data_IF_443150769874
#
_entry.id   IF_443150769874
#
_cell.length_a   1.000
_cell.length_b   1.000
_cell.length_c   1.000
_cell.angle_alpha   90.00
_cell.angle_beta   90.00
_cell.angle_gamma   90.00
#
_symmetry.space_group_name_H-M   'P 1'
#
loop_
_entity.id
_entity.type
_entity.pdbx_description
1 polymer ?
#
# COMPACT_ATOMS: atom_id res chain seq x y z
N UNK A 1 -14.64 40.62 6.72
CA UNK A 1 -13.63 40.52 5.98
C UNK A 1 -13.06 41.15 4.46
N UNK A 2 -11.58 41.73 4.70
CA UNK A 2 -11.26 42.32 3.49
C UNK A 2 -10.96 41.40 2.24
N UNK A 3 -11.13 41.56 0.90
CA UNK A 3 -10.81 40.80 -0.04
C UNK A 3 -9.06 40.34 0.31
N UNK A 4 -8.33 41.05 0.89
CA UNK A 4 -7.00 40.57 0.91
C UNK A 4 -7.04 39.48 2.21
N UNK A 5 -7.96 39.51 3.50
CA UNK A 5 -8.04 38.55 4.29
C UNK A 5 -8.55 37.13 3.56
N UNK A 6 -9.40 37.35 2.61
CA UNK A 6 -10.14 36.02 2.01
C UNK A 6 -9.01 35.46 1.15
N UNK A 7 -7.96 35.85 0.27
CA UNK A 7 -6.80 35.80 -0.55
C UNK A 7 -6.12 35.18 0.25
N UNK A 8 -5.65 35.30 1.51
CA UNK A 8 -4.60 34.99 2.21
C UNK A 8 -5.01 33.79 3.28
N UNK A 9 -6.49 33.62 3.55
CA UNK A 9 -7.28 32.31 3.63
C UNK A 9 -6.92 30.99 2.47
N UNK A 10 -7.27 31.31 1.06
CA UNK A 10 -7.61 30.89 0.38
C UNK A 10 -6.12 30.03 0.03
N UNK A 11 -5.09 30.84 0.15
CA UNK A 11 -3.64 30.61 0.17
C UNK A 11 -2.97 29.70 1.07
N UNK A 12 -3.93 29.75 2.69
CA UNK A 12 -3.46 28.57 3.64
C UNK A 12 -4.36 27.43 3.34
N UNK A 13 -5.67 27.24 2.66
CA UNK A 13 -6.22 25.90 2.79
C UNK A 13 -5.74 25.36 1.83
N UNK A 14 -5.29 26.09 0.20
CA UNK A 14 -4.40 25.55 -0.78
C UNK A 14 -2.85 24.59 -0.43
N UNK A 15 -2.28 25.45 0.54
CA UNK A 15 -1.01 24.97 1.20
C UNK A 15 -1.09 23.52 1.83
N UNK A 16 -2.25 23.95 2.45
CA UNK A 16 -2.94 22.30 3.46
C UNK A 16 -3.10 21.32 2.96
N UNK A 17 -3.92 21.99 1.55
CA UNK A 17 -4.30 20.83 0.55
C UNK A 17 -3.09 19.87 -0.12
N UNK A 18 -2.70 20.52 -0.48
CA UNK A 18 -1.01 20.19 -1.46
C UNK A 18 -0.35 19.88 -0.43
N UNK A 19 0.28 19.93 0.68
CA UNK A 19 0.83 18.89 2.10
C UNK A 19 0.23 17.89 2.08
N UNK A 20 -1.58 18.14 2.23
CA UNK A 20 -2.37 16.45 2.94
C UNK A 20 -1.97 15.38 1.47
N UNK A 21 -2.03 15.99 0.23
CA UNK A 21 -1.84 14.60 -0.91
C UNK A 21 -0.51 14.90 -1.28
N UNK A 22 0.50 15.47 -0.60
CA UNK A 22 2.05 14.91 -0.88
C UNK A 22 2.41 13.82 0.54
N UNK A 23 1.81 13.64 1.23
CA UNK A 23 1.79 13.35 2.53
C UNK A 23 1.15 11.75 2.36
N UNK A 24 0.01 11.54 2.05
CA UNK A 24 -0.82 10.51 1.20
C UNK A 24 -0.08 10.01 0.31
N UNK A 25 0.45 10.51 -1.11
CA UNK A 25 1.59 10.04 -1.89
C UNK A 25 2.89 9.34 -1.31
N UNK A 26 3.67 10.05 -0.24
CA UNK A 26 4.69 9.61 0.31
C UNK A 26 4.67 7.83 1.23
N UNK A 27 3.45 8.11 2.04
CA UNK A 27 3.08 7.24 2.67
C UNK A 27 2.46 5.92 1.64
N UNK A 28 1.83 6.01 0.33
CA UNK A 28 1.43 4.84 -0.46
C UNK A 28 2.72 4.71 -1.04
N UNK A 29 4.15 5.36 -1.58
CA UNK A 29 5.42 4.90 -2.58
C UNK A 29 6.30 4.24 -1.02
N UNK A 30 6.25 4.66 0.25
CA UNK A 30 6.71 3.85 1.44
C UNK A 30 6.06 2.64 0.97
N UNK A 31 4.61 2.62 1.72
CA UNK A 31 4.17 1.24 1.38
C UNK A 31 4.67 -0.02 0.31
N UNK A 32 4.97 0.66 -0.47
CA UNK A 32 4.90 -0.39 -2.31
C UNK A 32 6.41 -0.56 -1.53
N UNK A 33 7.38 0.13 -1.18
CA UNK A 33 8.64 0.10 -1.33
C UNK A 33 8.77 -1.23 -0.13
N UNK A 34 8.15 -1.05 0.83
CA UNK A 34 8.83 -2.17 1.89
C UNK A 34 7.60 -3.22 1.43
N UNK A 35 6.42 -3.47 0.64
CA UNK A 35 5.81 -4.32 0.06
C UNK A 35 6.20 -4.91 -0.51
N UNK A 36 7.20 -4.37 -1.79
CA UNK A 36 8.00 -5.07 -2.75
C UNK A 36 9.08 -5.62 -2.20
N UNK A 37 9.69 -5.17 -1.11
CA UNK A 37 11.05 -5.51 -0.50
C UNK A 37 10.52 -7.35 -0.04
N UNK A 38 9.75 -7.09 0.78
CA UNK A 38 8.99 -8.47 1.54
C UNK A 38 8.92 -9.97 -0.17
N UNK A 39 8.05 -8.98 -0.78
CA UNK A 39 7.93 -9.85 -1.97
C UNK A 39 9.61 -10.36 -2.48
N UNK A 40 10.31 -9.78 -2.38
CA UNK A 40 11.43 -9.96 -3.28
C UNK A 40 12.27 -11.07 -2.56
N UNK A 41 12.24 -10.77 -1.31
CA UNK A 41 12.69 -11.30 -0.11
C UNK A 41 11.99 -13.29 -0.44
N UNK A 42 11.00 -13.09 -0.31
CA UNK A 42 10.48 -14.46 -0.38
C UNK A 42 10.76 -14.99 -1.87
N UNK A 43 10.73 -14.48 -2.96
CA UNK A 43 10.74 -15.25 -4.58
C UNK A 43 12.79 -15.28 -3.95
N UNK A 44 13.72 -14.65 -3.38
CA UNK A 44 15.01 -14.88 -3.25
C UNK A 44 15.20 -16.20 -2.58
N UNK A 45 14.09 -16.65 -1.38
CA UNK A 45 14.53 -17.79 -1.06
C UNK A 45 14.66 -19.35 -2.02
N UNK A 46 13.71 -18.81 -2.95
CA UNK A 46 13.94 -20.20 -3.89
C UNK A 46 14.64 -20.04 -5.68
N UNK A 47 14.91 -18.69 -5.68
CA UNK A 47 15.91 -18.12 -6.42
C UNK A 47 15.95 -16.40 -6.68
N UNK A 48 16.93 -16.08 -7.66
CA UNK A 48 17.03 -14.52 -7.46
C UNK A 48 16.23 -14.12 -8.32
N UNK A 49 15.48 -13.34 -7.21
CA UNK A 49 14.28 -12.44 -7.98
C UNK A 49 14.32 -11.47 -8.71
N UNK A 50 15.81 -10.95 -8.88
CA UNK A 50 15.96 -9.93 -10.22
C UNK A 50 16.08 -10.43 -11.37
N UNK A 51 16.02 -11.79 -11.74
CA UNK A 51 15.85 -12.33 -12.84
C UNK A 51 14.53 -12.47 -13.59
N UNK A 52 12.96 -12.05 -13.06
CA UNK A 52 11.95 -12.37 -13.20
C UNK A 52 11.61 -10.12 -13.66
N UNK A 53 10.55 -10.58 -14.60
CA UNK A 53 10.07 -9.43 -15.50
C UNK A 53 8.78 -9.06 -14.46
N UNK A 54 8.30 -7.72 -14.56
CA UNK A 54 6.84 -7.41 -13.88
C UNK A 54 5.66 -8.38 -14.59
N UNK A 55 5.97 -8.80 -15.57
CA UNK A 55 4.87 -10.07 -15.98
C UNK A 55 5.10 -11.35 -15.60
N UNK A 56 6.25 -11.71 -15.26
CA UNK A 56 6.22 -12.63 -13.99
C UNK A 56 6.23 -12.86 -12.65
N UNK A 57 6.21 -11.60 -12.45
CA UNK A 57 6.36 -11.65 -10.55
C UNK A 57 4.53 -11.03 -10.31
N UNK A 58 3.49 -10.36 -11.49
CA UNK A 58 2.55 -10.20 -11.69
C UNK A 58 1.77 -11.78 -11.64
N UNK A 59 2.20 -12.68 -12.62
CA UNK A 59 1.69 -14.15 -12.64
C UNK A 59 2.18 -14.66 -11.44
N UNK A 60 3.43 -14.86 -10.94
CA UNK A 60 3.74 -15.49 -9.68
C UNK A 60 2.92 -14.87 -8.34
N UNK A 61 2.51 -13.92 -8.17
CA UNK A 61 1.45 -12.75 -6.95
C UNK A 61 0.09 -13.77 -7.20
N UNK A 62 -0.19 -13.79 -8.36
CA UNK A 62 -1.49 -14.14 -8.62
C UNK A 62 -1.80 -15.88 -8.62
N UNK A 63 -0.99 -16.37 -9.21
CA UNK A 63 -0.53 -17.84 -8.68
C UNK A 63 -0.85 -18.12 -7.30
N UNK A 64 -0.23 -17.87 -6.66
CA UNK A 64 0.16 -17.63 -5.29
C UNK A 64 -0.86 -17.13 -3.95
N UNK A 65 -1.09 -15.63 -4.63
CA UNK A 65 -2.81 -15.79 -3.66
C UNK A 65 -3.31 -16.08 -3.95
N UNK A 66 -4.29 -16.67 -5.61
CA UNK A 66 -5.38 -17.14 -5.45
C UNK A 66 -5.06 -18.55 -5.21
N UNK A 67 -4.50 -19.52 -4.86
CA UNK A 67 -4.57 -20.86 -4.46
C UNK A 67 -5.30 -20.80 -3.33
N UNK A 68 -5.91 -22.33 -3.32
CA UNK A 68 -6.90 -22.01 -2.39
C UNK A 68 -6.71 -21.74 -0.88
N UNK A 69 -5.61 -22.81 -0.87
CA UNK A 69 -4.78 -22.47 0.22
C UNK A 69 -4.69 -20.89 0.94
N UNK A 70 -4.09 -20.08 0.50
CA UNK A 70 -3.61 -18.68 0.52
C UNK A 70 -5.08 -18.36 0.79
N UNK A 71 -5.66 -18.38 -0.15
CA UNK A 71 -7.37 -17.79 0.13
C UNK A 71 -8.19 -17.97 1.53
N UNK A 72 -8.00 -19.38 2.05
CA UNK A 72 -8.32 -19.87 2.87
C UNK A 72 -7.20 -18.97 4.26
N UNK A 73 -6.68 -19.16 4.23
CA UNK A 73 -5.49 -18.41 5.23
C UNK A 73 -6.06 -17.16 5.49
N UNK A 74 -6.13 -16.34 4.38
CA UNK A 74 -6.48 -14.74 4.14
C UNK A 74 -7.55 -14.82 4.81
N UNK A 75 -8.41 -15.53 4.71
CA UNK A 75 -9.78 -15.46 5.08
C UNK A 75 -9.74 -15.42 6.55
N UNK A 76 -9.18 -16.31 7.25
CA UNK A 76 -9.21 -16.88 8.42
C UNK A 76 -8.49 -15.37 9.50
N UNK A 77 -7.41 -15.20 8.56
CA UNK A 77 -6.22 -13.93 9.41
C UNK A 77 -7.71 -12.99 9.28
N UNK A 78 -8.38 -12.56 8.45
CA UNK A 78 -9.42 -11.88 8.41
C UNK A 78 -10.46 -11.48 9.20
N UNK A 79 -10.84 -12.66 9.57
CA UNK A 79 -11.58 -13.11 10.14
C UNK A 79 -11.69 -12.76 12.05
N UNK A 80 -10.44 -13.40 12.03
CA UNK A 80 -9.77 -13.24 13.46
C UNK A 80 -9.47 -11.11 13.84
N UNK A 81 -9.11 -10.86 12.85
CA UNK A 81 -8.79 -9.40 12.80
C UNK A 81 -10.30 -8.68 13.15
N UNK A 82 -11.56 -9.08 12.71
CA UNK A 82 -12.45 -8.77 12.79
C UNK A 82 -13.56 -8.43 14.44
N UNK A 83 -12.82 -10.44 14.52
CA UNK A 83 -13.22 -11.04 16.48
C UNK A 83 -12.37 -9.83 17.41
N UNK A 84 -11.21 -10.03 17.20
CA UNK A 84 -10.42 -9.13 18.21
C UNK A 84 -10.83 -7.40 18.20
N UNK A 85 -11.15 -7.31 17.57
CA UNK A 85 -11.67 -5.54 17.50
C UNK A 85 -12.94 -5.12 17.79
N UNK A 86 -13.70 -6.69 18.79
CA UNK A 86 -14.85 -6.57 19.34
C UNK A 86 -15.20 -6.59 21.15
N UNK A 87 -13.62 -6.63 21.38
CA UNK A 87 -13.39 -6.29 22.77
C UNK A 87 -12.58 -4.61 23.12
#
# INVERSE_FOLDING_TARGET
MTELEQLQQKHREECTQKRARLKERKQRAHRLIERGAILESAINEICPADRFTNDDIQKIVYYAILSPSTVNYIAEMYLFFLKGRAH
#
